data_IF_301367365005
#
_entry.id   IF_301367365005
#
_cell.length_a   1.000
_cell.length_b   1.000
_cell.length_c   1.000
_cell.angle_alpha   90.00
_cell.angle_beta   90.00
_cell.angle_gamma   90.00
#
_symmetry.space_group_name_H-M   'P 1'
#
loop_
_entity.id
_entity.type
_entity.pdbx_description
1 polymer ?
#
# COMPACT_ATOMS: atom_id res chain seq x y z
N UNK A 1 -12.42 -11.65 11.53
CA UNK A 1 -12.06 -11.37 10.12
C UNK A 1 -10.88 -10.43 9.77
N UNK A 2 -9.74 -11.48 9.47
CA UNK A 2 -8.23 -10.73 9.27
C UNK A 2 -8.22 -10.04 8.32
N UNK A 3 -7.73 -8.51 8.29
CA UNK A 3 -7.88 -7.56 7.00
C UNK A 3 -6.16 -7.89 7.54
N UNK A 4 -5.75 -7.20 5.95
CA UNK A 4 -4.45 -6.71 5.78
C UNK A 4 -4.20 -6.01 4.65
N UNK A 5 -3.39 -4.88 4.92
CA UNK A 5 -2.90 -3.83 3.77
C UNK A 5 -2.07 -4.38 2.88
N UNK A 6 -2.32 -3.60 1.96
CA UNK A 6 -1.64 -3.94 1.00
C UNK A 6 -1.20 -2.63 -0.63
N UNK A 7 -0.12 -2.31 -0.45
CA UNK A 7 0.40 -0.63 -0.65
C UNK A 7 1.08 -0.89 -1.97
N UNK A 8 0.54 -0.34 -3.22
CA UNK A 8 1.39 -0.56 -4.30
C UNK A 8 1.90 0.47 -4.70
N UNK A 9 3.24 0.65 -4.87
CA UNK A 9 4.39 1.61 -4.70
C UNK A 9 5.09 2.01 -6.02
N UNK A 10 4.76 1.03 -6.61
CA UNK A 10 6.04 0.54 -7.82
C UNK A 10 5.16 0.67 -8.94
N UNK A 11 3.81 1.57 -9.20
CA UNK A 11 3.23 1.48 -10.48
C UNK A 11 4.18 2.24 -11.76
N UNK A 12 3.66 2.36 -12.70
CA UNK A 12 3.65 3.16 -13.95
C UNK A 12 3.86 4.68 -14.17
N UNK A 13 3.36 5.47 -13.15
CA UNK A 13 3.43 7.03 -12.73
C UNK A 13 4.50 7.47 -12.25
N UNK A 14 5.19 7.33 -13.42
CA UNK A 14 6.26 8.64 -13.38
C UNK A 14 6.16 9.56 -13.90
N UNK A 15 5.85 10.51 -12.75
CA UNK A 15 5.59 11.85 -13.40
C UNK A 15 6.39 12.83 -13.76
N UNK A 16 7.18 13.29 -15.05
CA UNK A 16 8.40 14.37 -15.14
C UNK A 16 9.87 12.78 -15.11
N UNK A 17 9.61 11.83 -15.49
CA UNK A 17 10.48 10.94 -14.88
C UNK A 17 11.07 10.47 -13.78
N UNK A 18 10.16 11.20 -12.95
CA UNK A 18 10.36 10.60 -11.25
C UNK A 18 9.54 9.88 -10.45
N UNK A 19 10.08 8.96 -9.71
CA UNK A 19 9.12 7.88 -8.65
C UNK A 19 8.87 8.70 -7.64
N UNK A 20 7.34 8.95 -7.56
CA UNK A 20 6.60 9.68 -6.78
C UNK A 20 6.85 9.28 -5.41
N UNK A 21 7.02 7.81 -5.15
CA UNK A 21 7.16 7.19 -3.83
C UNK A 21 8.55 8.08 -3.08
N UNK A 22 9.46 8.00 -3.88
CA UNK A 22 10.63 8.59 -3.74
C UNK A 22 10.57 10.24 -3.12
N UNK A 23 10.02 10.82 -3.62
CA UNK A 23 10.17 12.41 -3.76
C UNK A 23 9.11 12.74 -2.13
N UNK A 24 9.99 14.09 -1.69
CA UNK A 24 9.92 14.69 -0.99
C UNK A 24 8.24 14.75 -0.06
N UNK A 25 7.73 14.32 1.34
CA UNK A 25 6.27 14.54 1.50
C UNK A 25 6.28 15.55 2.23
N UNK A 26 5.15 16.64 2.43
CA UNK A 26 5.05 18.03 3.12
C UNK A 26 5.14 17.70 4.76
N UNK A 27 4.85 16.59 5.54
CA UNK A 27 4.87 16.09 6.51
C UNK A 27 6.45 15.77 6.88
N UNK A 28 7.42 15.55 6.15
CA UNK A 28 8.79 15.58 6.00
C UNK A 28 9.01 13.62 5.52
N UNK A 29 10.25 13.27 5.35
CA UNK A 29 10.72 12.26 4.82
C UNK A 29 10.12 11.66 3.38
N UNK A 30 9.57 10.79 2.90
CA UNK A 30 9.69 10.38 1.43
C UNK A 30 7.82 10.49 1.46
N UNK A 31 7.10 10.56 0.23
CA UNK A 31 5.62 9.78 0.04
C UNK A 31 5.37 8.32 0.92
N UNK A 32 6.55 7.66 -0.18
CA UNK A 32 6.62 5.90 0.57
C UNK A 32 6.41 5.70 2.32
N UNK A 33 7.68 6.65 2.89
CA UNK A 33 7.66 6.32 4.20
C UNK A 33 6.36 7.03 4.77
N UNK A 34 5.75 8.20 4.61
CA UNK A 34 4.72 9.01 5.15
C UNK A 34 3.91 8.13 5.21
N UNK A 35 3.22 7.59 3.85
CA UNK A 35 2.12 6.43 3.52
C UNK A 35 2.32 5.31 4.53
N UNK A 36 3.06 4.68 4.27
CA UNK A 36 3.55 3.31 5.00
C UNK A 36 3.53 3.62 7.09
N UNK A 37 3.96 4.49 7.08
CA UNK A 37 3.14 5.21 8.75
C UNK A 37 2.12 5.38 8.93
N UNK A 38 1.49 6.38 8.30
CA UNK A 38 -0.48 6.09 8.27
C UNK A 38 -0.95 5.27 8.56
N UNK A 39 -0.47 4.23 7.49
CA UNK A 39 -1.26 2.80 7.09
C UNK A 39 -0.86 2.01 8.73
N UNK A 40 0.60 1.66 9.14
CA UNK A 40 0.76 1.43 10.14
C UNK A 40 0.07 1.84 11.70
N UNK A 41 -0.61 2.67 11.69
CA UNK A 41 -1.21 3.58 12.93
C UNK A 41 -2.39 2.11 13.07
N UNK A 42 -2.87 1.51 11.71
CA UNK A 42 -4.37 1.24 11.77
C UNK A 42 -4.07 -0.16 12.21
N UNK A 43 -2.87 -0.78 12.69
CA UNK A 43 -2.52 -1.77 13.56
C UNK A 43 -2.38 -2.91 12.48
N UNK A 44 -2.37 -2.99 11.02
CA UNK A 44 -2.99 -4.02 10.44
C UNK A 44 -1.44 -4.84 10.08
N UNK A 45 -1.09 -5.58 9.43
CA UNK A 45 -0.31 -6.16 8.45
C UNK A 45 -0.15 -5.34 7.04
N UNK A 46 0.53 -5.10 7.08
CA UNK A 46 1.09 -4.68 5.71
C UNK A 46 2.19 -4.72 4.66
N UNK A 47 1.84 -5.33 3.11
CA UNK A 47 2.38 -5.18 2.39
C UNK A 47 2.56 -4.59 1.54
N UNK A 48 3.94 -4.17 1.11
CA UNK A 48 4.17 -3.15 0.09
C UNK A 48 4.80 -4.20 -1.13
N UNK A 49 4.10 -3.67 -2.17
CA UNK A 49 4.48 -4.12 -3.57
C UNK A 49 5.14 -3.33 -4.41
N UNK A 50 6.25 -3.79 -4.94
CA UNK A 50 7.33 -2.65 -6.12
C UNK A 50 7.90 -3.66 -6.21
N UNK A 51 8.00 -2.84 -7.78
CA UNK A 51 9.19 -3.19 -8.87
C UNK A 51 11.06 -2.70 -8.51
N UNK A 52 10.95 -1.99 -7.25
CA UNK A 52 12.50 -0.99 -7.44
C UNK A 52 12.45 -1.71 -6.09
N UNK A 53 13.94 -2.20 -6.30
CA UNK A 53 14.77 -2.57 -4.45
C UNK A 53 15.01 -1.30 -4.17
N UNK A 54 14.77 0.01 -4.42
CA UNK A 54 15.07 1.13 -3.69
C UNK A 54 13.68 1.49 -2.66
N UNK A 55 12.57 0.86 -3.00
CA UNK A 55 11.66 0.97 -2.09
C UNK A 55 11.75 0.09 -0.44
N UNK A 56 12.44 -1.48 -0.81
CA UNK A 56 12.52 -1.79 0.01
C UNK A 56 13.82 -1.66 0.72
N UNK A 57 14.76 -1.00 0.42
CA UNK A 57 15.68 -0.10 1.28
C UNK A 57 14.83 1.17 2.28
N UNK A 58 13.89 1.36 1.51
CA UNK A 58 13.54 2.53 2.28
C UNK A 58 12.42 2.41 3.56
N UNK A 59 12.13 1.14 3.92
CA UNK A 59 11.62 0.38 4.34
C UNK A 59 11.91 -0.80 5.56
N UNK A 60 13.43 -0.71 5.42
CA UNK A 60 14.07 -1.96 5.85
C UNK A 60 14.06 -1.81 7.59
N UNK A 61 13.97 -0.43 8.20
CA UNK A 61 13.57 -0.29 9.19
C UNK A 61 11.86 -0.33 9.87
N UNK A 62 10.98 -0.76 9.42
CA UNK A 62 9.60 -0.70 9.68
C UNK A 62 9.68 -2.54 9.98
N UNK A 63 9.50 -2.07 11.41
CA UNK A 63 8.67 -3.73 11.17
C UNK A 63 7.37 -3.66 11.28
N UNK A 64 7.18 -4.92 10.97
CA UNK A 64 5.59 -5.28 10.35
C UNK A 64 5.12 -4.82 9.06
N UNK A 65 6.26 -4.73 8.38
CA UNK A 65 6.20 -4.32 6.80
C UNK A 65 6.57 -5.37 5.87
N UNK A 66 5.92 -6.06 5.03
CA UNK A 66 6.78 -6.68 4.56
C UNK A 66 6.68 -6.46 3.01
N UNK A 67 8.15 -6.27 2.67
CA UNK A 67 7.97 -5.42 1.28
C UNK A 67 8.43 -6.74 -0.25
N UNK A 68 7.64 -6.82 -0.62
CA UNK A 68 7.28 -8.00 -2.02
C UNK A 68 7.65 -6.99 -3.47
N UNK A 69 9.06 -7.66 -3.62
CA UNK A 69 9.49 -7.17 -5.33
C UNK A 69 9.09 -7.92 -6.33
N UNK A 70 8.65 -7.15 -7.23
CA UNK A 70 7.38 -7.77 -7.78
C UNK A 70 8.41 -8.06 -9.51
N UNK A 71 8.73 -8.99 -9.89
CA UNK A 71 9.66 -9.56 -10.88
C UNK A 71 8.53 -9.12 -12.33
N UNK A 72 9.81 -8.69 -13.60
CA UNK A 72 9.07 -8.45 -14.62
C UNK A 72 8.38 -9.64 -15.44
N UNK A 73 7.42 -10.06 -16.47
CA UNK A 73 6.81 -8.21 -16.77
C UNK A 73 5.82 -7.78 -15.73
N UNK A 74 5.62 -6.36 -15.94
CA UNK A 74 5.03 -5.47 -15.21
C UNK A 74 3.56 -4.99 -15.92
N UNK A 75 2.45 -5.76 -15.84
CA UNK A 75 1.06 -6.09 -16.50
C UNK A 75 0.06 -5.07 -15.85
N UNK A 76 0.59 -4.32 -14.66
CA UNK A 76 -0.29 -3.72 -13.93
C UNK A 76 -0.63 -3.77 -12.58
N UNK A 77 -1.35 -3.52 -11.92
CA UNK A 77 -2.24 -3.93 -10.20
C UNK A 77 -2.92 -4.97 -10.11
N UNK A 78 -3.51 -5.21 -11.05
CA UNK A 78 -4.46 -6.81 -11.58
C UNK A 78 -3.50 -8.06 -11.02
N UNK A 79 -2.51 -7.70 -11.93
CA UNK A 79 -1.40 -9.03 -12.39
C UNK A 79 -0.59 -9.07 -11.00
N UNK A 80 -0.09 -8.02 -10.39
CA UNK A 80 0.59 -7.43 -9.20
C UNK A 80 -0.30 -8.54 -7.71
N UNK A 81 -1.37 -8.04 -7.89
CA UNK A 81 -2.57 -8.42 -6.88
C UNK A 81 -2.71 -9.61 -6.72
N UNK A 82 -2.55 -10.33 -8.12
CA UNK A 82 -3.05 -11.64 -8.28
C UNK A 82 -1.37 -12.54 -7.68
N UNK A 83 -0.59 -12.02 -8.27
CA UNK A 83 0.91 -12.58 -7.34
C UNK A 83 0.73 -12.96 -5.59
N UNK A 84 -0.01 -11.76 -4.88
CA UNK A 84 0.44 -11.54 -3.58
C UNK A 84 -0.76 -11.98 -2.67
N UNK A 85 -2.02 -12.58 -3.32
CA UNK A 85 -3.10 -13.11 -3.37
C UNK A 85 -3.13 -14.67 -2.16
N UNK A 86 -1.89 -15.23 -3.08
CA UNK A 86 -2.07 -16.49 -2.87
C UNK A 86 -0.76 -16.46 -1.48
N UNK A 87 -0.30 -16.07 -1.51
CA UNK A 87 0.66 -15.49 -0.01
C UNK A 87 0.41 -15.24 0.97
N UNK A 88 -1.32 -14.25 1.07
CA UNK A 88 -1.44 -13.48 2.25
C UNK A 88 -2.49 -14.65 2.65
N UNK A 89 -2.26 -14.61 4.13
CA UNK A 89 -3.45 -15.17 5.46
C UNK A 89 -4.26 -14.40 5.65
N UNK A 90 -4.85 -13.37 4.82
CA UNK A 90 -5.89 -12.48 4.79
C UNK A 90 -6.97 -13.15 4.07
N UNK A 91 -8.35 -12.89 4.93
CA UNK A 91 -9.83 -12.48 4.13
C UNK A 91 -10.38 -10.91 3.22
N UNK A 92 -9.51 -10.43 3.56
CA UNK A 92 -9.72 -9.58 2.70
C UNK A 92 -8.00 -8.26 2.78
N UNK A 93 -8.29 -7.60 1.63
CA UNK A 93 -7.14 -6.76 1.63
C UNK A 93 -7.55 -5.11 1.50
N UNK A 94 -7.03 -4.47 2.14
CA UNK A 94 -7.27 -2.38 2.00
C UNK A 94 -6.18 -2.59 1.00
N UNK A 95 -6.52 -2.11 -0.62
CA UNK A 95 -5.25 -1.73 -1.59
C UNK A 95 -5.46 -0.29 -1.75
N UNK A 96 -4.15 -0.04 -1.37
CA UNK A 96 -3.38 0.96 -1.52
C UNK A 96 -2.99 1.78 -2.56
N UNK A 97 -3.25 2.59 -3.58
CA UNK A 97 -2.05 3.31 -4.08
C UNK A 97 -1.23 4.27 -3.31
N UNK A 98 0.19 4.63 -4.22
CA UNK A 98 1.01 5.78 -3.18
C UNK A 98 0.77 6.79 -3.53
N UNK A 99 -0.14 7.39 -4.53
CA UNK A 99 -0.36 8.50 -5.22
C UNK A 99 -1.77 9.13 -4.83
N UNK A 100 -1.75 8.62 -3.05
CA UNK A 100 -3.35 8.95 -2.51
C UNK A 100 -2.77 10.36 -1.20
N UNK A 101 -3.18 11.98 -2.13
CA UNK A 101 -1.96 12.63 -1.49
C UNK A 101 -2.90 12.86 0.05
N UNK A 102 -4.23 12.90 0.39
CA UNK A 102 -4.73 13.03 1.42
C UNK A 102 -5.25 11.73 2.11
N UNK A 103 -4.67 10.93 2.12
CA UNK A 103 -4.24 9.76 2.61
C UNK A 103 -3.88 9.71 3.97
N UNK A 104 -4.63 9.49 5.02
CA UNK A 104 -4.64 9.47 6.71
C UNK A 104 -5.08 8.20 7.35
N UNK A 105 -4.75 7.79 8.16
CA UNK A 105 -5.01 6.74 9.04
C UNK A 105 -6.78 6.73 9.53
N UNK A 106 -7.29 8.01 9.93
CA UNK A 106 -8.65 8.63 9.95
C UNK A 106 -9.31 8.39 8.74
N UNK A 107 -9.31 8.30 7.73
CA UNK A 107 -9.73 8.45 6.62
C UNK A 107 -9.61 6.68 5.90
N UNK A 108 -8.62 5.90 6.09
CA UNK A 108 -8.58 4.81 6.16
C UNK A 108 -9.53 3.89 7.56
N UNK A 109 -9.26 4.14 8.91
CA UNK A 109 -10.25 3.96 9.35
C UNK A 109 -11.78 3.76 9.19
N UNK A 110 -12.12 4.97 9.01
CA UNK A 110 -13.39 4.83 7.88
C UNK A 110 -13.76 4.39 7.06
N UNK A 111 -13.20 4.04 6.28
CA UNK A 111 -13.04 2.67 5.14
C UNK A 111 -13.17 1.26 5.94
N UNK A 112 -12.91 1.42 6.33
CA UNK A 112 -12.29 -0.37 7.43
C UNK A 112 -13.90 -0.28 8.48
N UNK A 113 -14.07 0.23 8.66
CA UNK A 113 -15.37 0.65 9.40
C UNK A 113 -16.33 0.04 8.49
N UNK A 114 -16.31 0.86 8.09
CA UNK A 114 -17.59 0.60 6.72
C UNK A 114 -17.68 -0.77 5.93
N UNK A 115 -16.49 -1.21 6.01
CA UNK A 115 -16.35 -2.27 5.21
C UNK A 115 -16.75 -3.88 5.80
N UNK A 116 -16.46 -3.65 7.31
CA UNK A 116 -16.67 -4.70 8.45
C UNK A 116 -18.57 -4.37 8.68
N UNK A 117 -18.97 -3.37 8.43
CA UNK A 117 -20.42 -3.16 8.58
C UNK A 117 -21.09 -4.41 7.20
N UNK A 118 -20.76 -3.92 5.75
CA UNK A 118 -21.00 -4.84 4.93
C UNK A 118 -20.33 -5.55 4.47
N UNK A 119 -19.24 -6.89 5.14
CA UNK A 119 -18.42 -7.43 4.29
C UNK A 119 -18.08 -8.24 3.33
N UNK A 120 -19.24 -8.54 2.51
CA UNK A 120 -19.79 -8.59 1.30
C UNK A 120 -19.46 -7.92 -0.09
N UNK A 121 -19.13 -6.39 0.38
CA UNK A 121 -19.33 -5.32 -0.12
C UNK A 121 -17.66 -5.10 -1.05
N UNK A 122 -17.59 -4.13 -1.95
CA UNK A 122 -16.26 -3.75 -1.94
C UNK A 122 -16.68 -2.21 -1.37
N UNK A 123 -15.93 -1.69 -0.31
CA UNK A 123 -15.56 -0.42 -0.16
C UNK A 123 -14.59 0.56 -0.62
N UNK A 124 -14.99 1.49 -1.37
CA UNK A 124 -14.25 2.46 -2.36
C UNK A 124 -13.91 3.73 -1.52
N UNK A 125 -12.95 4.37 -1.24
CA UNK A 125 -12.88 5.57 -0.69
C UNK A 125 -12.93 6.84 -1.98
N UNK A 126 -13.30 7.56 -0.95
CA UNK A 126 -13.86 8.92 -2.57
C UNK A 126 -13.53 10.63 -1.77
#
# INVERSE_FOLDING_TARGET
LMLCACLFSGGESRRMGQDKALLPHPSGGLWLTALVDQVRLLGLPLQVVSRYPAHGDQLADRPGVTVVQEPPPWQGPLQALGRVLPGTPAEALLVLPVDMPRLSAAVLQQLINAWYEQPDQIAVAQ
#
